data_IF_255601416679
#
_entry.id   IF_255601416679
#
_cell.length_a   1.000
_cell.length_b   1.000
_cell.length_c   1.000
_cell.angle_alpha   90.00
_cell.angle_beta   90.00
_cell.angle_gamma   90.00
#
_symmetry.space_group_name_H-M   'P 1'
#
loop_
_entity.id
_entity.type
_entity.pdbx_description
1 polymer ?
#
# COMPACT_ATOMS: atom_id res chain seq x y z
N UNK A 1 13.72 -17.54 12.68
CA UNK A 1 13.26 -17.23 12.63
C UNK A 1 12.95 -16.75 12.69
N UNK A 2 12.88 -16.53 12.44
CA UNK A 2 13.05 -16.30 11.68
C UNK A 2 12.54 -15.37 11.50
N UNK A 3 12.48 -15.24 11.25
CA UNK A 3 12.32 -14.26 10.68
C UNK A 3 11.69 -14.18 10.75
N UNK A 4 11.25 -14.04 10.77
CA UNK A 4 11.00 -13.88 10.07
C UNK A 4 10.36 -13.63 9.99
N UNK A 5 10.56 -13.33 9.69
CA UNK A 5 9.60 -13.34 9.33
C UNK A 5 8.76 -12.35 9.54
N UNK A 6 9.33 -11.56 9.30
CA UNK A 6 9.14 -10.28 9.38
C UNK A 6 7.65 -9.98 7.99
N UNK A 7 6.74 -9.39 9.12
CA UNK A 7 5.38 -9.23 8.03
C UNK A 7 5.07 -8.05 6.83
N UNK A 8 6.66 -7.39 7.26
CA UNK A 8 6.82 -6.24 6.47
C UNK A 8 7.80 -6.67 5.18
N UNK A 9 8.04 -7.78 5.05
CA UNK A 9 8.63 -8.31 4.37
C UNK A 9 7.63 -8.21 2.92
N UNK A 10 8.48 -7.40 1.76
CA UNK A 10 7.72 -7.05 0.52
C UNK A 10 8.57 -7.31 -0.79
N UNK A 11 7.82 -8.52 -2.00
CA UNK A 11 8.34 -8.23 -3.01
C UNK A 11 9.30 -7.25 -3.50
N UNK A 12 9.84 -6.96 -4.84
CA UNK A 12 10.38 -6.15 -5.52
C UNK A 12 8.70 -5.33 -6.19
N UNK A 13 7.68 -6.38 -6.84
CA UNK A 13 6.14 -5.66 -6.79
C UNK A 13 5.94 -4.66 -5.90
N UNK A 14 6.08 -4.93 -4.70
CA UNK A 14 5.06 -5.25 -3.17
C UNK A 14 5.49 -2.77 -3.62
N UNK A 15 7.38 -3.16 -3.42
CA UNK A 15 8.39 -2.26 -3.00
C UNK A 15 7.81 -1.03 -4.40
N UNK A 16 7.63 -1.58 -5.80
CA UNK A 16 7.11 -0.72 -7.22
C UNK A 16 6.22 0.03 -6.56
N UNK A 17 5.36 -0.73 -6.01
CA UNK A 17 3.86 0.30 -6.14
C UNK A 17 3.82 0.76 -4.80
N UNK A 18 4.24 0.33 -3.77
CA UNK A 18 4.46 1.74 -2.83
C UNK A 18 5.09 3.02 -3.35
N UNK A 19 6.05 2.66 -3.78
CA UNK A 19 6.65 4.32 -4.41
C UNK A 19 6.22 4.78 -5.20
N UNK A 20 5.08 4.03 -6.25
CA UNK A 20 4.73 4.20 -7.20
C UNK A 20 3.20 5.45 -6.35
N UNK A 21 2.67 4.72 -5.46
CA UNK A 21 1.64 5.27 -4.30
C UNK A 21 2.21 6.85 -4.24
N UNK A 22 3.41 6.94 -3.31
CA UNK A 22 4.02 7.88 -2.95
C UNK A 22 5.19 8.72 -3.76
N UNK A 23 4.79 8.24 -5.04
CA UNK A 23 5.85 9.42 -6.06
C UNK A 23 5.08 10.60 -6.34
N UNK A 24 5.95 11.82 -6.69
CA UNK A 24 5.52 13.20 -6.98
C UNK A 24 6.39 13.66 -8.16
N UNK A 25 5.01 13.84 -9.20
CA UNK A 25 3.97 13.98 -9.36
C UNK A 25 3.32 12.78 -9.07
N UNK A 26 1.91 12.70 -9.15
CA UNK A 26 0.96 11.24 -9.07
C UNK A 26 1.25 10.78 -9.97
N UNK A 27 2.07 9.03 -10.04
CA UNK A 27 1.43 7.93 -11.17
C UNK A 27 0.08 7.94 -11.43
N UNK A 28 -0.22 7.80 -12.99
CA UNK A 28 -1.45 7.94 -13.38
C UNK A 28 -1.64 6.53 -13.94
N UNK A 29 -0.53 5.53 -13.57
CA UNK A 29 -1.07 3.96 -14.04
C UNK A 29 -0.31 3.00 -12.86
N UNK A 30 -0.88 3.75 -11.91
CA UNK A 30 -0.98 2.46 -10.76
C UNK A 30 -2.15 1.16 -11.07
N UNK A 31 -1.97 0.27 -11.38
CA UNK A 31 -3.11 -0.51 -10.99
C UNK A 31 -3.82 -0.97 -9.94
N UNK A 32 -5.13 -1.14 -10.06
CA UNK A 32 -5.71 -1.75 -8.48
C UNK A 32 -5.14 -3.06 -8.06
N UNK A 33 -4.94 -3.97 -8.84
CA UNK A 33 -4.66 -4.94 -8.46
C UNK A 33 -3.41 -5.21 -8.37
N UNK A 34 -2.53 -4.41 -8.50
CA UNK A 34 -1.32 -4.61 -7.41
C UNK A 34 -1.67 -3.83 -6.07
N UNK A 35 -1.44 -2.76 -6.25
CA UNK A 35 -2.41 -1.88 -4.74
C UNK A 35 -2.87 -3.05 -4.12
N UNK A 36 -4.02 -4.10 -4.24
CA UNK A 36 -4.55 -5.14 -3.65
C UNK A 36 -3.50 -5.94 -3.27
N UNK A 37 -2.96 -6.72 -4.14
CA UNK A 37 -1.74 -7.42 -3.65
C UNK A 37 -0.57 -7.02 -2.50
N UNK A 38 -0.48 -5.47 -2.99
CA UNK A 38 0.53 -4.66 -1.73
C UNK A 38 -0.59 -4.81 -0.69
N UNK A 39 -1.39 -4.34 -0.50
CA UNK A 39 -2.42 -4.27 0.74
C UNK A 39 -2.41 -5.39 1.59
N UNK A 40 -2.63 -6.69 0.98
CA UNK A 40 -3.00 -7.98 1.28
C UNK A 40 -1.47 -8.49 2.18
N UNK A 41 -0.58 -8.02 1.32
CA UNK A 41 0.64 -8.21 2.20
C UNK A 41 1.05 -7.72 3.14
N UNK A 42 0.75 -6.34 3.40
CA UNK A 42 1.14 -5.57 4.61
C UNK A 42 0.09 -5.13 5.81
N UNK A 43 -1.18 -5.73 5.60
CA UNK A 43 -2.93 -5.93 6.29
C UNK A 43 -3.39 -6.53 5.57
N UNK A 44 -5.26 -6.48 5.75
CA UNK A 44 -5.93 -7.45 4.93
C UNK A 44 -6.52 -6.58 4.28
N UNK A 45 -7.54 -7.28 3.25
CA UNK A 45 -8.37 -6.75 2.11
C UNK A 45 -9.80 -7.64 2.22
N UNK A 46 -10.88 -6.93 2.38
CA UNK A 46 -11.55 -8.12 2.74
C UNK A 46 -13.12 -7.23 1.50
N UNK A 47 -13.80 -8.27 0.85
CA UNK A 47 -14.60 -7.58 -0.37
C UNK A 47 -15.99 -7.40 0.36
N UNK A 48 -16.48 -6.36 0.48
CA UNK A 48 -17.93 -5.82 0.44
C UNK A 48 -18.52 -5.93 -0.68
N UNK A 49 -19.92 -5.74 -0.46
CA UNK A 49 -20.96 -5.78 -1.56
C UNK A 49 -20.58 -4.40 -2.08
N UNK A 50 -21.33 -4.29 -3.29
CA UNK A 50 -21.37 -3.06 -4.03
C UNK A 50 -20.12 -2.43 -4.56
N UNK A 51 -18.70 -3.42 -4.93
CA UNK A 51 -17.64 -3.54 -5.36
C UNK A 51 -16.84 -2.23 -4.47
N UNK A 52 -17.11 -2.85 -3.55
CA UNK A 52 -16.46 -2.02 -2.16
C UNK A 52 -15.80 -3.11 -1.63
N UNK A 53 -14.17 -2.37 -1.24
CA UNK A 53 -13.39 -3.33 -0.41
C UNK A 53 -13.10 -2.74 1.24
N UNK A 54 -12.92 -3.09 2.07
CA UNK A 54 -13.09 -2.83 3.19
C UNK A 54 -11.15 -3.20 3.69
N UNK A 55 -10.10 -2.65 3.79
CA UNK A 55 -8.39 -2.43 3.71
C UNK A 55 -8.69 -2.26 5.22
N UNK A 56 -7.69 -2.84 5.99
CA UNK A 56 -7.22 -2.93 7.19
C UNK A 56 -5.65 -2.95 7.08
N UNK A 57 -5.07 -1.52 7.58
CA UNK A 57 -3.28 -1.35 7.87
C UNK A 57 -3.15 -0.85 8.99
N UNK A 58 -2.49 -1.60 9.75
CA UNK A 58 -1.73 -1.87 10.99
C UNK A 58 -3.46 -1.68 11.87
N UNK A 59 -3.43 -0.06 12.78
CA UNK A 59 -4.71 -0.03 13.46
C UNK A 59 -6.10 0.90 12.63
N UNK A 60 -5.59 1.10 11.64
CA UNK A 60 -6.39 1.93 10.21
C UNK A 60 -7.36 1.24 9.54
N UNK A 61 -8.67 1.19 9.51
CA UNK A 61 -9.37 0.62 8.58
C UNK A 61 -10.50 1.59 7.81
N UNK A 62 -10.25 1.17 6.41
CA UNK A 62 -11.00 2.04 5.56
C UNK A 62 -11.55 1.58 3.97
N UNK A 63 -12.51 2.50 3.88
CA UNK A 63 -13.63 1.55 2.78
C UNK A 63 -13.21 2.07 1.42
N UNK A 64 -12.62 1.52 0.35
CA UNK A 64 -12.14 1.94 -0.89
C UNK A 64 -13.27 1.07 -2.01
N UNK A 65 -13.53 2.16 -3.09
CA UNK A 65 -13.91 1.80 -4.26
C UNK A 65 -13.49 0.62 -5.04
N UNK A 66 -13.67 -0.33 -5.47
CA UNK A 66 -13.14 -0.91 -6.83
C UNK A 66 -13.32 0.10 -7.81
N UNK A 67 -11.95 0.08 -8.65
CA UNK A 67 -12.51 0.88 -9.72
C UNK A 67 -12.59 0.34 -10.94
N UNK A 68 -13.40 1.19 -11.44
CA UNK A 68 -13.90 0.63 -12.67
C UNK A 68 -13.22 0.42 -13.83
N UNK A 69 -12.40 1.09 -13.61
CA UNK A 69 -10.50 0.86 -14.78
C UNK A 69 -9.99 -0.21 -13.90
N UNK A 70 -8.85 -0.64 -14.05
CA UNK A 70 -7.49 -1.38 -14.30
C UNK A 70 -6.53 0.03 -12.61
N UNK A 71 -6.74 0.86 -13.75
CA UNK A 71 -5.74 2.05 -12.52
C UNK A 71 -6.66 2.58 -11.64
N UNK A 72 -5.85 3.24 -10.77
CA UNK A 72 -6.79 4.00 -9.69
C UNK A 72 -6.73 5.45 -10.05
N UNK A 73 -7.50 6.04 -9.03
CA UNK A 73 -7.43 7.15 -9.85
C UNK A 73 -7.12 8.36 -8.72
N UNK A 74 -6.66 9.46 -8.91
CA UNK A 74 -5.66 10.22 -7.96
C UNK A 74 -6.32 10.38 -7.02
N UNK A 75 -7.63 10.68 -6.77
CA UNK A 75 -8.51 10.40 -4.89
C UNK A 75 -7.83 9.20 -3.77
N UNK A 76 -7.68 8.06 -4.95
CA UNK A 76 -7.20 6.57 -4.58
C UNK A 76 -6.21 6.80 -3.41
N UNK A 77 -5.22 7.24 -4.85
CA UNK A 77 -3.56 7.64 -4.49
C UNK A 77 -3.84 8.24 -3.14
N UNK A 78 -4.36 9.51 -3.33
CA UNK A 78 -4.30 10.20 -1.70
C UNK A 78 -4.59 9.47 -0.08
N UNK A 79 -5.92 8.94 -0.73
CA UNK A 79 -6.49 7.79 0.35
C UNK A 79 -5.26 6.78 0.87
N UNK A 80 -4.66 6.37 0.04
CA UNK A 80 -3.62 5.18 0.29
C UNK A 80 -2.45 6.03 0.86
N UNK A 81 -1.89 7.03 0.42
CA UNK A 81 -1.09 7.72 0.98
C UNK A 81 -1.46 7.87 2.60
N UNK A 82 -2.38 8.65 2.89
CA UNK A 82 -2.55 8.97 4.10
C UNK A 82 -2.61 7.54 5.02
N UNK A 83 -3.33 6.58 4.74
CA UNK A 83 -3.25 5.33 5.39
C UNK A 83 -1.98 4.59 5.29
N UNK A 84 -0.90 4.82 4.66
CA UNK A 84 -0.07 3.89 4.84
C UNK A 84 1.00 4.59 5.48
N UNK A 85 1.04 5.83 5.22
CA UNK A 85 2.00 6.92 6.11
C UNK A 85 1.06 6.32 7.74
N UNK A 86 0.06 6.76 8.11
CA UNK A 86 -0.39 6.80 9.09
C UNK A 86 0.07 5.16 9.84
N UNK A 87 0.54 4.59 9.02
CA UNK A 87 0.91 3.27 9.33
C UNK A 87 2.55 2.44 9.21
N UNK A 88 3.00 3.86 9.50
CA UNK A 88 4.28 3.74 9.33
C UNK A 88 5.25 3.79 7.64
N UNK A 89 4.73 3.51 6.95
CA UNK A 89 5.08 2.96 5.79
C UNK A 89 5.27 4.42 4.55
N UNK A 90 6.11 4.60 4.25
CA UNK A 90 6.57 5.38 2.86
C UNK A 90 7.58 4.95 1.75
N UNK A 91 7.40 5.48 0.38
CA UNK A 91 8.29 5.25 -0.58
C UNK A 91 9.77 4.77 -0.19
N UNK A 92 9.95 4.50 0.97
CA UNK A 92 11.70 4.19 1.19
C UNK A 92 11.38 3.22 2.17
N UNK A 93 10.60 2.43 3.01
CA UNK A 93 9.81 1.93 3.68
C UNK A 93 10.90 0.65 4.29
N UNK A 94 11.61 0.56 3.56
CA UNK A 94 12.72 -0.70 3.85
C UNK A 94 13.96 0.01 3.13
N UNK A 95 13.89 0.85 2.87
CA UNK A 95 15.61 1.59 2.68
C UNK A 95 15.87 2.20 4.82
N UNK A 96 14.44 2.72 4.62
CA UNK A 96 14.62 3.04 6.31
C UNK A 96 14.93 2.47 7.35
N UNK A 97 14.23 1.21 6.83
CA UNK A 97 14.62 -0.02 7.93
C UNK A 97 16.43 -0.34 7.64
N UNK A 98 16.39 -0.23 6.60
CA UNK A 98 17.75 -0.78 6.68
C UNK A 98 18.91 0.56 7.29
N UNK A 99 18.62 1.63 6.61
CA UNK A 99 19.48 2.40 7.21
C UNK A 99 19.03 3.34 8.39
N UNK A 100 18.33 2.88 9.19
CA UNK A 100 17.54 3.64 10.15
C UNK A 100 18.73 3.67 10.74
N UNK A 101 19.48 3.40 10.53
CA UNK A 101 20.88 3.73 10.62
C UNK A 101 21.10 5.24 10.43
N UNK A 102 21.06 5.29 9.08
CA UNK A 102 22.02 6.12 8.91
C UNK A 102 21.33 7.37 9.25
N UNK A 103 21.33 7.84 9.45
CA UNK A 103 21.08 8.27 10.11
C UNK A 103 21.84 8.12 10.62
#
# INVERSE_FOLDING_TARGET
MSSMSSPMHLNNHHRNTLRQIFQHPVSHNIEWHAVVSLLKAIGSVVEHRDDMVAVTVGAATEFFDVPAHKDIDTQTVVDLRRMLSSAGYGPDVEEVGATGQED
#
